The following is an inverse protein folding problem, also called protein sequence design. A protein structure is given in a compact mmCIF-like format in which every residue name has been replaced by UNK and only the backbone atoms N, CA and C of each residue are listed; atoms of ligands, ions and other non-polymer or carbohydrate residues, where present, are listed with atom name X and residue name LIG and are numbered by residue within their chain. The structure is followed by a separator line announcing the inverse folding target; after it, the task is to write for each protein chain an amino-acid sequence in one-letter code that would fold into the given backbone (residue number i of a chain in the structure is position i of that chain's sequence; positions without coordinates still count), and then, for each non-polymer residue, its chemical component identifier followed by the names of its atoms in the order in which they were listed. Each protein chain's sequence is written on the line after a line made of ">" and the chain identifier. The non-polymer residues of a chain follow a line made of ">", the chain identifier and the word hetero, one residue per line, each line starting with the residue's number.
data_IF_712927197669
#
_entry.id   IF_712927197669
#
_cell.length_a   1.000
_cell.length_b   1.000
_cell.length_c   1.000
_cell.angle_alpha   90.00
_cell.angle_beta   90.00
_cell.angle_gamma   90.00
#
_symmetry.space_group_name_H-M   'P 1'
#
loop_
_entity.id
_entity.type
_entity.pdbx_description
1 polymer ?
#
# COMPACT_ATOMS: atom_id res chain seq x y z
N UNK A 1 10.93 3.63 -9.33
CA UNK A 1 11.32 4.08 -8.33
C UNK A 1 10.71 2.86 -7.17
N UNK A 2 11.46 3.02 -6.26
CA UNK A 2 11.60 1.84 -4.75
C UNK A 2 10.29 2.38 -4.01
N UNK A 3 9.15 1.68 -3.43
CA UNK A 3 8.09 2.15 -2.63
C UNK A 3 8.68 2.93 -1.53
N UNK A 4 9.97 2.64 -0.85
CA UNK A 4 10.46 3.56 0.14
C UNK A 4 10.65 4.71 0.06
N UNK A 5 11.13 4.63 -1.35
CA UNK A 5 11.21 6.12 -1.69
C UNK A 5 9.92 6.91 -2.14
N UNK A 6 9.25 6.00 -2.79
CA UNK A 6 7.61 7.00 -2.81
C UNK A 6 7.50 7.16 -1.39
N UNK A 7 7.35 5.83 -0.43
CA UNK A 7 6.77 6.84 0.83
C UNK A 7 7.52 7.84 1.40
N UNK A 8 8.69 7.62 1.02
CA UNK A 8 9.48 8.72 1.69
C UNK A 8 9.19 10.39 1.13
N UNK A 9 8.54 10.53 -0.03
CA UNK A 9 8.06 11.88 -0.68
C UNK A 9 6.41 12.48 -0.53
N UNK A 10 6.06 11.71 1.15
CA UNK A 10 4.55 12.62 1.30
C UNK A 10 4.62 11.92 2.89
N UNK A 11 3.76 12.72 3.11
CA UNK A 11 3.40 12.95 4.39
C UNK A 11 2.26 11.85 4.89
N UNK A 12 1.61 11.16 6.24
CA UNK A 12 1.03 10.39 6.06
C UNK A 12 -0.55 11.45 6.22
N UNK A 13 -0.44 12.48 6.22
CA UNK A 13 -1.87 14.09 6.22
C UNK A 13 -1.98 13.67 4.77
N UNK A 14 -0.92 13.86 3.62
CA UNK A 14 -1.36 13.79 2.34
C UNK A 14 -1.92 12.52 1.89
N UNK A 15 -1.58 11.77 2.19
CA UNK A 15 -1.77 10.31 2.15
C UNK A 15 -3.55 9.64 2.93
N UNK A 16 -3.46 10.35 3.69
CA UNK A 16 -4.56 9.51 4.43
C UNK A 16 -6.33 9.79 3.58
N UNK A 17 -6.34 11.11 3.21
CA UNK A 17 -7.55 12.00 2.36
C UNK A 17 -7.49 10.34 1.21
N UNK A 18 -6.61 10.55 0.62
CA UNK A 18 -6.23 9.63 -0.58
C UNK A 18 -6.98 8.20 -0.49
N UNK A 19 -6.73 7.74 0.79
CA UNK A 19 -6.99 6.35 1.04
C UNK A 19 -8.39 6.17 1.12
N UNK A 20 -8.89 7.57 2.01
CA UNK A 20 -10.08 7.28 2.20
C UNK A 20 -11.18 7.74 0.93
N UNK A 21 -10.12 8.29 0.33
CA UNK A 21 -11.29 8.40 -1.09
C UNK A 21 -11.36 6.89 -2.11
N UNK A 22 -10.22 6.09 -1.89
CA UNK A 22 -10.07 4.91 -2.93
C UNK A 22 -10.95 3.56 -2.01
N UNK A 23 -10.37 3.85 -0.49
CA UNK A 23 -11.26 2.54 0.10
C UNK A 23 -12.35 3.30 0.86
N UNK A 24 -13.71 4.07 0.75
CA UNK A 24 -14.58 4.25 2.00
C UNK A 24 -14.74 3.83 2.76
N UNK A 25 -14.35 4.98 4.10
CA UNK A 25 -15.07 4.46 5.30
C UNK A 25 -13.71 4.18 6.65
N UNK A 26 -12.06 4.21 5.80
CA UNK A 26 -11.54 3.85 6.24
C UNK A 26 -10.57 5.20 7.43
N UNK A 27 -11.72 6.01 6.68
CA UNK A 27 -11.04 7.11 8.21
C UNK A 27 -11.79 6.63 9.82
N UNK A 28 -12.23 6.17 9.84
CA UNK A 28 -12.08 5.78 11.28
C UNK A 28 -11.20 4.73 11.89
N UNK A 29 -10.37 4.35 11.20
CA UNK A 29 -9.13 3.58 11.51
C UNK A 29 -7.34 4.43 11.00
N UNK A 30 -7.59 5.72 10.91
CA UNK A 30 -6.74 6.28 10.96
C UNK A 30 -5.50 6.20 11.47
N UNK A 31 -5.61 5.96 13.01
CA UNK A 31 -4.93 5.87 14.10
C UNK A 31 -3.74 4.42 13.69
N UNK A 32 -4.27 3.43 13.57
CA UNK A 32 -3.58 1.98 12.62
C UNK A 32 -2.89 2.54 11.54
N UNK A 33 -3.57 2.91 10.19
CA UNK A 33 -3.42 3.18 9.50
C UNK A 33 -1.82 4.21 9.62
N UNK A 34 -1.72 5.40 10.38
CA UNK A 34 -0.40 6.20 10.66
C UNK A 34 0.26 5.39 11.41
N UNK A 35 0.15 4.50 11.98
CA UNK A 35 0.93 3.62 13.02
C UNK A 35 1.70 2.44 11.48
N UNK A 36 0.98 1.91 11.15
CA UNK A 36 1.69 1.49 10.01
C UNK A 36 2.75 1.98 9.05
N UNK A 37 2.03 3.56 8.49
CA UNK A 37 3.05 4.23 7.79
C UNK A 37 4.22 4.61 8.26
N UNK A 38 3.93 5.22 10.46
CA UNK A 38 5.52 5.33 10.70
C UNK A 38 6.70 4.32 11.09
N UNK A 39 5.95 2.70 11.16
CA UNK A 39 6.56 1.89 11.17
C UNK A 39 7.33 1.54 9.79
N UNK A 40 6.64 1.40 8.15
CA UNK A 40 7.31 2.05 6.94
C UNK A 40 8.19 2.38 6.98
N UNK A 41 7.65 3.52 7.39
CA UNK A 41 9.21 5.08 6.91
C UNK A 41 10.31 4.47 7.44
N UNK A 42 10.29 4.26 9.25
CA UNK A 42 11.58 3.68 10.02
C UNK A 42 12.23 2.55 9.42
N UNK A 43 11.74 1.51 8.49
CA UNK A 43 12.22 0.38 8.62
C UNK A 43 13.27 0.38 7.44
N UNK A 44 14.21 -0.46 7.22
CA UNK A 44 15.29 -0.54 6.33
C UNK A 44 15.01 -1.20 5.27
N UNK A 45 14.71 -1.11 3.78
CA UNK A 45 14.30 -1.75 2.84
C UNK A 45 15.31 -2.73 2.83
N UNK A 46 14.89 -4.23 2.30
CA UNK A 46 15.24 -5.21 1.82
C UNK A 46 15.77 -5.35 0.32
N UNK A 47 16.63 -5.02 -0.54
CA UNK A 47 16.68 -4.96 -1.99
C UNK A 47 15.74 -6.26 -2.48
N UNK A 48 14.63 -6.36 -3.27
CA UNK A 48 13.99 -7.43 -4.20
C UNK A 48 13.67 -6.93 -6.09
N UNK A 49 14.29 -8.18 -6.56
CA UNK A 49 14.07 -8.34 -7.64
C UNK A 49 12.74 -8.80 -8.27
N UNK A 50 11.97 -8.39 -7.16
CA UNK A 50 10.51 -8.16 -7.74
C UNK A 50 10.04 -6.77 -7.83
N UNK A 51 8.95 -6.40 -8.55
CA UNK A 51 8.08 -5.31 -8.67
C UNK A 51 6.84 -5.77 -8.49
N UNK A 52 6.47 -4.42 -7.95
CA UNK A 52 4.54 -3.56 -8.12
C UNK A 52 4.27 -3.11 -8.73
N UNK A 53 3.78 -4.07 -10.27
CA UNK A 53 3.20 -3.55 -11.00
C UNK A 53 1.66 -2.71 -11.31
N UNK A 54 1.43 -2.09 -11.26
CA UNK A 54 -0.11 -1.39 -11.35
C UNK A 54 -0.43 -1.66 -13.10
N UNK A 55 -1.82 -2.16 -13.57
CA UNK A 55 -2.10 -2.56 -14.73
C UNK A 55 -3.49 -1.93 -14.30
N UNK A 56 -4.37 -2.09 -15.65
CA UNK A 56 -5.48 -2.33 -15.65
C UNK A 56 -6.40 -3.77 -15.23
N UNK A 57 -6.99 -4.20 -14.63
CA UNK A 57 -7.10 -5.16 -14.26
C UNK A 57 -8.91 -5.81 -14.68
N UNK A 58 -9.24 -6.89 -15.02
CA UNK A 58 -10.51 -6.75 -15.67
C UNK A 58 -11.32 -7.75 -14.65
N UNK A 59 -12.50 -6.95 -14.07
CA UNK A 59 -13.54 -7.16 -13.07
C UNK A 59 -14.31 -8.18 -13.49
N UNK A 60 -15.25 -8.19 -13.07
CA UNK A 60 -16.72 -9.09 -13.32
C UNK A 60 -17.42 -8.45 -14.53
N UNK A 61 -17.36 -8.97 -15.39
CA UNK A 61 -18.22 -8.65 -17.07
C UNK A 61 -17.52 -7.63 -17.35
N UNK A 62 -18.02 -6.50 -17.49
CA UNK A 62 -17.19 -4.99 -18.00
C UNK A 62 -16.77 -4.17 -17.44
N UNK A 63 -16.48 -4.32 -15.87
CA UNK A 63 -15.62 -3.81 -14.87
C UNK A 63 -14.15 -3.84 -15.35
N UNK A 64 -13.89 -2.63 -14.98
CA UNK A 64 -11.92 -2.71 -14.89
C UNK A 64 -11.79 -1.49 -13.83
N UNK A 65 -10.67 -2.24 -13.31
CA UNK A 65 -10.05 -1.43 -12.40
C UNK A 65 -8.69 -1.02 -12.54
N UNK A 66 -7.76 0.15 -11.59
CA UNK A 66 -6.64 0.20 -12.32
C UNK A 66 -5.96 -0.14 -10.79
N UNK A 67 -5.09 -1.22 -10.64
CA UNK A 67 -4.95 -1.57 -9.45
C UNK A 67 -3.26 -2.80 -10.00
N UNK A 68 -2.77 -3.53 -8.23
CA UNK A 68 -1.77 -4.34 -8.61
C UNK A 68 -2.07 -5.93 -7.91
N UNK A 69 -1.69 -6.90 -8.62
CA UNK A 69 -2.15 -8.44 -7.99
C UNK A 69 -1.59 -8.18 -6.68
N UNK A 70 -2.64 -9.36 -5.60
CA UNK A 70 -2.18 -9.26 -3.90
C UNK A 70 -1.00 -9.95 -3.66
N UNK A 71 -0.69 -10.98 -4.92
CA UNK A 71 0.40 -11.63 -4.73
C UNK A 71 2.14 -10.85 -5.04
N UNK A 72 1.65 -9.57 -5.05
CA UNK A 72 2.67 -8.62 -5.29
C UNK A 72 2.99 -8.10 -3.39
N UNK A 73 1.92 -7.83 -2.87
CA UNK A 73 2.18 -7.39 -1.84
C UNK A 73 2.26 -8.78 -0.23
N UNK A 74 2.49 -9.98 -1.29
CA UNK A 74 3.11 -11.29 0.22
C UNK A 74 3.97 -11.27 0.47
N UNK A 75 4.68 -10.80 1.24
CA UNK A 75 6.53 -10.95 1.64
C UNK A 75 6.23 -9.45 3.28
N UNK A 76 7.27 -9.94 3.86
CA UNK A 76 7.80 -8.94 4.46
C UNK A 76 7.80 -7.81 4.56
N UNK A 77 7.25 -6.88 5.20
CA UNK A 77 7.37 -5.16 4.61
C UNK A 77 8.52 -4.79 4.46
N UNK A 78 9.89 -5.00 4.78
CA UNK A 78 11.22 -4.60 4.88
C UNK A 78 11.40 -5.20 3.47
N UNK A 79 10.98 -5.89 2.68
CA UNK A 79 10.87 -6.53 1.41
C UNK A 79 10.30 -5.96 0.58
N UNK A 80 8.95 -5.67 0.68
CA UNK A 80 8.21 -4.93 0.10
C UNK A 80 8.84 -3.88 -0.27
N UNK A 81 9.24 -2.81 0.45
CA UNK A 81 9.59 -1.48 0.63
C UNK A 81 10.51 -1.57 -0.51
N UNK A 82 11.57 -2.76 -0.67
CA UNK A 82 12.83 -2.40 -1.56
C UNK A 82 12.25 -3.04 -2.75
N UNK A 83 10.48 -3.48 -3.47
CA UNK A 83 10.26 -3.41 -4.68
C UNK A 83 10.62 -2.32 -5.54
N UNK A 84 10.84 -2.67 -6.73
CA UNK A 84 10.54 -1.25 -7.45
C UNK A 84 8.73 -1.35 -7.77
N UNK A 85 8.82 -0.08 -7.91
CA UNK A 85 6.77 0.43 -7.95
C UNK A 85 6.24 1.01 -9.79
N UNK A 86 5.86 0.48 -10.75
CA UNK A 86 5.92 1.32 -11.97
C UNK A 86 4.22 0.86 -12.29
N UNK A 87 3.79 1.53 -13.29
CA UNK A 87 2.63 1.70 -13.88
C UNK A 87 2.96 0.89 -15.46
N UNK A 88 1.73 0.03 -15.91
CA UNK A 88 1.29 0.15 -17.41
C UNK A 88 0.66 1.31 -18.04
N UNK A 89 1.16 0.47 -19.52
CA UNK A 89 -0.08 1.78 -20.69
C UNK A 89 -0.94 1.86 -19.97
N UNK A 90 -1.76 3.30 -19.66
CA UNK A 90 -3.18 3.11 -19.56
C UNK A 90 -3.62 3.15 -18.26
N UNK A 91 -2.62 3.40 -16.97
CA UNK A 91 -2.80 3.46 -15.51
C UNK A 91 -2.92 5.11 -15.51
N UNK A 92 -3.42 5.57 -14.99
CA UNK A 92 -2.90 7.32 -14.67
C UNK A 92 -3.27 6.99 -13.58
N UNK A 93 -3.29 6.48 -12.54
CA UNK A 93 -2.76 6.71 -11.00
C UNK A 93 -1.69 7.49 -10.84
N UNK A 94 -2.05 8.53 -10.17
CA UNK A 94 -0.77 9.55 -9.65
C UNK A 94 -0.48 8.97 -8.18
N UNK A 95 1.33 9.09 -8.49
CA UNK A 95 2.40 8.66 -7.42
C UNK A 95 1.75 8.41 -5.62
N UNK A 96 0.57 9.16 -4.79
CA UNK A 96 0.00 9.20 -4.22
C UNK A 96 -1.23 7.90 -3.56
N UNK A 97 -1.97 7.66 -4.94
CA UNK A 97 -3.08 6.61 -4.75
C UNK A 97 -1.89 5.64 -5.22
N UNK A 98 -1.28 5.63 -5.65
CA UNK A 98 -0.08 4.24 -5.41
C UNK A 98 0.43 3.87 -4.33
N UNK A 99 0.82 4.76 -3.48
CA UNK A 99 1.41 5.07 -1.99
C UNK A 99 0.53 4.67 -1.45
N UNK A 100 -0.82 5.06 -1.30
CA UNK A 100 -2.27 4.94 -0.72
C UNK A 100 -2.96 3.64 -1.07
N UNK A 101 -2.73 3.12 -2.05
CA UNK A 101 -3.11 1.47 -2.26
C UNK A 101 -1.73 0.71 -1.45
N UNK A 102 -0.57 0.74 -1.79
CA UNK A 102 0.53 0.78 -1.72
C UNK A 102 -0.07 -0.09 0.18
N UNK A 103 0.38 0.60 0.77
CA UNK A 103 -0.02 1.16 2.00
C UNK A 103 -1.07 0.25 3.01
N UNK A 104 -2.02 0.14 2.19
CA UNK A 104 -3.72 0.03 2.68
C UNK A 104 -2.81 -2.00 2.33
N UNK A 105 -2.37 -2.16 1.06
CA UNK A 105 -2.16 -3.65 0.76
C UNK A 105 -1.55 -4.06 1.88
N UNK A 106 -0.19 -3.83 2.27
CA UNK A 106 1.28 -3.95 3.25
C UNK A 106 0.18 -3.96 4.08
N UNK A 107 -0.73 -3.42 4.90
CA UNK A 107 -1.37 -3.91 6.44
C UNK A 107 -2.09 -5.04 6.00
N UNK A 108 -3.24 -5.37 5.44
CA UNK A 108 -3.71 -6.11 4.70
C UNK A 108 -3.30 -7.75 4.56
N UNK A 109 -2.30 -7.85 3.70
CA UNK A 109 -1.89 -9.07 2.59
C UNK A 109 -0.45 -9.36 3.08
N UNK A 110 0.25 -8.13 3.22
CA UNK A 110 1.82 -8.35 3.95
C UNK A 110 2.09 -8.87 5.40
N UNK A 111 2.98 -9.51 5.41
CA UNK A 111 3.41 -9.97 6.58
C UNK A 111 4.40 -8.86 7.41
N UNK A 112 3.53 -8.32 8.49
CA UNK A 112 3.40 -6.81 9.74
C UNK A 112 4.92 -7.66 10.71
N UNK A 113 5.72 -6.27 10.83
CA UNK A 113 5.97 -6.84 12.14
C UNK A 113 5.31 -7.12 13.42
N UNK A 114 5.52 -7.52 14.32
CA UNK A 114 4.68 -8.04 15.62
C UNK A 114 4.40 -6.80 16.10
N UNK A 115 5.11 -5.63 16.30
CA UNK A 115 4.66 -4.51 17.07
C UNK A 115 3.56 -3.84 16.19
N UNK A 116 2.93 -4.32 15.28
CA UNK A 116 1.31 -4.05 14.35
C UNK A 116 0.39 -4.68 14.36
N UNK A 117 0.65 -6.49 15.06
CA UNK A 117 -0.73 -6.58 15.38
C UNK A 117 -1.73 -6.14 16.04
N UNK A 118 -1.68 -5.52 17.18
CA UNK A 118 -2.51 -4.74 17.81
C UNK A 118 -3.14 -3.59 16.98
N UNK A 119 -3.00 -2.94 16.42
CA UNK A 119 -3.03 -2.34 15.13
C UNK A 119 -3.75 -2.99 13.89
N UNK A 120 -3.13 -4.05 13.71
CA UNK A 120 -3.73 -4.68 12.40
C UNK A 120 -5.11 -5.14 12.92
N UNK A 121 -5.19 -5.83 14.12
CA UNK A 121 -6.72 -6.32 14.49
C UNK A 121 -7.77 -5.46 15.08
N UNK A 122 -6.98 -3.96 15.03
CA UNK A 122 -8.55 -2.83 14.82
C UNK A 122 -8.86 -2.61 13.28
N UNK A 123 -7.89 -2.54 12.34
CA UNK A 123 -8.11 -3.12 10.96
C UNK A 123 -9.06 -3.85 10.23
N UNK A 124 -9.39 -4.78 11.42
CA UNK A 124 -9.66 -6.03 10.36
C UNK A 124 -11.26 -6.21 11.77
N UNK A 125 -11.15 -5.72 12.64
CA UNK A 125 -12.32 -5.54 13.39
C UNK A 125 -13.66 -4.72 12.79
N UNK A 126 -14.73 -5.58 12.40
CA UNK A 126 -15.60 -5.04 11.75
C UNK A 126 -16.61 -4.05 12.69
#
# INVERSE_FOLDING_TARGET
>A
MKLYQLLQAYEFDEIMPVINEMFPGTAKYREPLKTAYEMMFNMKPVASNKSIRYKIIKGKGEEQYMGAEDANFKGNWEVLLGKEVSRERGVDLTDVEILANCLVNMCFIGNCPRGFEEARKALMSE
#
